data_IF_926974420360
#
_entry.id   IF_926974420360
#
_cell.length_a   1.000
_cell.length_b   1.000
_cell.length_c   1.000
_cell.angle_alpha   90.00
_cell.angle_beta   90.00
_cell.angle_gamma   90.00
#
_symmetry.space_group_name_H-M   'P 1'
#
loop_
_entity.id
_entity.type
_entity.pdbx_description
1 polymer ?
#
# COMPACT_ATOMS: atom_id res chain seq x y z
N UNK A 1 31.21 9.66 5.46
CA UNK A 1 29.92 10.74 6.29
C UNK A 1 28.78 10.15 7.19
N UNK A 2 28.88 10.57 8.27
CA UNK A 2 27.97 9.88 8.72
C UNK A 2 26.56 10.28 9.00
N UNK A 3 25.23 9.97 8.90
CA UNK A 3 23.89 10.31 9.04
C UNK A 3 23.59 10.07 10.24
N UNK A 4 22.38 11.09 10.40
CA UNK A 4 21.76 11.08 11.87
C UNK A 4 20.74 9.92 11.74
N UNK A 5 20.24 9.27 10.07
CA UNK A 5 18.76 8.74 10.25
C UNK A 5 19.12 8.23 8.47
N UNK A 6 19.38 6.53 9.24
CA UNK A 6 19.35 5.75 7.64
C UNK A 6 18.01 4.87 7.73
N UNK A 7 16.81 4.99 6.81
CA UNK A 7 15.99 4.72 6.11
C UNK A 7 16.30 3.44 5.43
N UNK A 8 15.26 2.19 5.92
CA UNK A 8 15.38 1.18 4.85
C UNK A 8 13.66 0.95 4.30
N UNK A 9 13.64 1.42 3.16
CA UNK A 9 12.75 1.19 2.12
C UNK A 9 11.96 2.57 1.96
N UNK A 10 11.63 2.74 0.28
CA UNK A 10 10.86 3.71 0.00
C UNK A 10 9.81 3.86 -0.02
N UNK A 11 8.57 3.36 -0.02
CA UNK A 11 7.30 3.28 0.72
C UNK A 11 7.11 3.86 1.51
N UNK A 12 5.52 4.52 1.30
CA UNK A 12 4.54 5.55 2.21
C UNK A 12 5.39 5.83 3.48
N UNK A 13 5.87 4.76 4.30
CA UNK A 13 6.57 4.86 5.84
C UNK A 13 8.16 4.92 5.41
N UNK A 14 8.30 4.97 4.53
CA UNK A 14 10.10 5.34 4.84
C UNK A 14 10.09 6.44 4.27
N UNK A 15 9.66 7.29 3.23
CA UNK A 15 9.26 8.05 2.30
C UNK A 15 8.55 9.30 3.59
N UNK A 16 8.13 9.17 4.07
CA UNK A 16 7.12 10.11 4.96
C UNK A 16 7.98 10.29 6.12
N UNK A 17 9.20 9.23 7.08
CA UNK A 17 9.66 9.61 7.89
C UNK A 17 11.07 10.31 7.29
N UNK A 18 11.77 9.71 5.82
CA UNK A 18 12.51 10.70 5.44
C UNK A 18 12.27 12.16 5.33
N UNK A 19 10.64 12.63 4.75
CA UNK A 19 10.51 13.72 4.76
C UNK A 19 10.55 14.98 5.95
N UNK A 20 10.08 13.86 6.91
CA UNK A 20 10.10 14.54 8.30
C UNK A 20 11.44 14.57 9.12
N UNK A 21 12.09 13.84 8.92
CA UNK A 21 13.58 14.03 9.74
C UNK A 21 14.07 14.99 8.86
N UNK A 22 14.31 15.07 7.46
CA UNK A 22 15.01 16.10 6.83
C UNK A 22 14.57 17.70 6.94
N UNK A 23 13.13 17.88 7.32
CA UNK A 23 12.49 18.82 7.72
C UNK A 23 12.88 19.27 8.92
N UNK A 24 13.41 18.71 9.63
CA UNK A 24 13.91 18.56 11.01
C UNK A 24 14.95 19.25 10.97
N UNK A 25 16.00 19.12 9.62
CA UNK A 25 17.10 19.36 9.95
C UNK A 25 18.18 18.42 10.38
N UNK A 26 17.63 16.91 9.78
CA UNK A 26 18.62 15.98 10.38
C UNK A 26 19.11 15.63 8.71
N UNK A 27 20.33 14.91 8.88
CA UNK A 27 20.86 14.31 7.79
C UNK A 27 20.40 13.01 7.88
N UNK A 28 19.92 12.32 6.45
CA UNK A 28 18.84 11.65 6.43
C UNK A 28 18.93 11.09 5.02
N UNK A 29 19.38 9.79 5.05
CA UNK A 29 19.93 8.93 3.83
C UNK A 29 18.53 7.55 3.71
N UNK A 30 18.01 7.44 2.72
CA UNK A 30 16.71 6.84 2.55
C UNK A 30 17.21 5.40 1.06
N UNK A 31 17.09 4.40 1.12
CA UNK A 31 17.42 3.14 0.39
C UNK A 31 16.18 2.61 0.29
N UNK A 32 16.03 2.66 -1.57
CA UNK A 32 15.10 1.51 -2.43
C UNK A 32 15.48 0.95 -2.68
N UNK A 33 15.51 -0.56 -3.01
CA UNK A 33 16.01 -2.05 -3.48
C UNK A 33 15.31 -1.57 -5.06
N UNK A 34 14.07 -0.89 -5.41
CA UNK A 34 13.49 -1.34 -6.28
C UNK A 34 14.15 0.33 -7.54
N UNK A 35 14.06 0.69 -8.43
CA UNK A 35 13.97 1.39 -9.26
C UNK A 35 13.36 2.27 -9.00
N UNK A 36 13.70 3.59 -9.29
CA UNK A 36 12.56 4.99 -9.59
C UNK A 36 11.17 4.06 -10.45
N UNK A 37 10.03 4.70 -9.73
CA UNK A 37 8.71 4.43 -10.97
C UNK A 37 8.53 2.90 -10.44
N UNK A 38 8.76 2.22 -9.83
CA UNK A 38 8.95 1.09 -9.01
C UNK A 38 6.59 0.75 -8.47
N UNK A 39 6.39 -0.32 -9.31
CA UNK A 39 4.79 -0.72 -8.97
C UNK A 39 4.93 -1.32 -7.56
N UNK A 40 4.32 -0.66 -6.73
CA UNK A 40 3.90 -1.60 -5.44
C UNK A 40 2.49 -2.59 -5.33
N UNK A 41 2.42 -3.79 -5.55
CA UNK A 41 1.15 -4.22 -5.47
C UNK A 41 0.10 -3.39 -3.76
N UNK A 42 -0.61 -3.02 -4.34
CA UNK A 42 -1.85 -3.06 -3.25
C UNK A 42 -3.37 -2.16 -4.19
N UNK A 43 -4.42 -1.91 -3.15
CA UNK A 43 -5.73 -1.62 -3.18
C UNK A 43 -5.72 0.35 -4.13
N UNK A 44 -4.64 0.76 -3.93
CA UNK A 44 -4.59 2.13 -3.80
C UNK A 44 -5.19 3.19 -2.92
N UNK A 45 -6.33 2.96 -1.76
CA UNK A 45 -7.25 3.35 -0.95
C UNK A 45 -6.46 3.92 -0.21
N UNK A 46 -6.56 5.23 -0.19
CA UNK A 46 -5.97 6.25 0.78
C UNK A 46 -7.71 6.65 2.17
N UNK A 47 -7.89 6.45 3.15
CA UNK A 47 -8.30 6.25 4.08
C UNK A 47 -8.36 8.11 4.66
N UNK A 48 -9.39 8.83 5.58
CA UNK A 48 -9.38 10.10 5.61
C UNK A 48 -8.01 10.00 6.57
N UNK A 49 -8.10 8.90 7.82
CA UNK A 49 -6.43 8.82 8.48
C UNK A 49 -5.38 9.28 7.34
N UNK A 50 -5.30 8.67 6.76
CA UNK A 50 -4.20 8.20 5.56
C UNK A 50 -4.27 9.93 5.07
N UNK A 51 -5.15 10.28 4.58
CA UNK A 51 -5.19 12.26 3.94
C UNK A 51 -4.43 13.36 5.12
N UNK A 52 -5.62 12.83 6.27
CA UNK A 52 -4.86 13.90 7.34
C UNK A 52 -3.46 13.44 7.81
N UNK A 53 -2.79 12.31 8.02
CA UNK A 53 -1.23 12.34 8.08
C UNK A 53 -0.42 12.69 6.53
N UNK A 54 -1.38 12.97 5.38
CA UNK A 54 -0.52 13.73 4.06
C UNK A 54 -0.29 15.27 4.27
N UNK A 55 -1.65 15.99 5.35
CA UNK A 55 -2.22 17.00 5.51
C UNK A 55 -0.82 17.36 6.36
N UNK A 56 -0.75 17.00 7.57
CA UNK A 56 0.24 17.12 8.42
C UNK A 56 1.29 17.35 8.17
N UNK A 57 1.96 16.65 7.45
CA UNK A 57 3.26 16.85 6.41
C UNK A 57 3.00 17.28 5.12
N UNK A 58 2.06 18.08 5.02
CA UNK A 58 1.73 19.65 3.90
C UNK A 58 2.37 18.93 2.96
N UNK A 59 1.90 17.83 2.48
CA UNK A 59 1.96 16.82 0.89
C UNK A 59 0.76 17.32 -0.25
N UNK A 60 1.22 17.74 -0.86
CA UNK A 60 0.07 18.19 -1.56
C UNK A 60 -0.47 16.85 -2.64
N UNK A 61 -1.60 16.67 -2.21
CA UNK A 61 -2.84 15.40 -2.72
C UNK A 61 -3.77 15.61 -3.63
N UNK A 62 -3.78 16.48 -4.23
CA UNK A 62 -4.80 17.32 -4.85
C UNK A 62 -4.87 16.43 -6.77
N UNK A 63 -3.88 15.85 -6.63
CA UNK A 63 -3.65 14.76 -7.96
C UNK A 63 -4.54 13.46 -7.72
N UNK A 64 -4.93 13.41 -6.37
CA UNK A 64 -5.48 11.82 -6.10
C UNK A 64 -6.96 11.87 -6.40
N UNK A 65 -7.38 10.74 -6.77
CA UNK A 65 -8.89 10.73 -7.02
C UNK A 65 -9.41 10.56 -5.73
N UNK A 66 -10.38 12.33 -5.49
CA UNK A 66 -11.35 11.93 -4.20
C UNK A 66 -12.46 10.60 -3.97
N UNK A 67 -12.56 10.24 -2.49
CA UNK A 67 -13.02 9.38 -2.34
C UNK A 67 -14.38 10.07 -1.33
N UNK A 68 -15.76 10.20 -1.27
CA UNK A 68 -16.43 10.68 0.11
C UNK A 68 -16.54 9.70 0.78
N UNK A 69 -16.72 8.01 0.07
CA UNK A 69 -17.15 7.17 1.29
C UNK A 69 -17.00 5.23 0.90
N UNK A 70 -17.46 4.79 1.78
CA UNK A 70 -17.80 2.83 1.30
C UNK A 70 -18.68 3.01 0.63
N UNK A 71 -19.22 1.63 -0.50
CA UNK A 71 -20.31 1.11 -0.64
C UNK A 71 -20.21 0.00 -0.13
N UNK A 72 -20.72 -0.28 0.68
CA UNK A 72 -20.84 -2.17 1.13
C UNK A 72 -21.63 -2.80 0.26
N UNK A 73 -21.87 -4.20 -0.39
CA UNK A 73 -22.70 -5.22 -0.96
C UNK A 73 -22.31 -5.92 0.42
N UNK A 74 -23.28 -6.61 0.64
CA UNK A 74 -23.62 -8.13 1.14
C UNK A 74 -24.95 -8.42 0.21
N UNK A 75 -24.73 -9.52 -0.31
CA UNK A 75 -25.93 -10.58 -1.12
C UNK A 75 -26.81 -9.39 -1.90
N UNK A 76 -27.33 -9.14 -1.93
CA UNK A 76 -28.42 -8.12 -2.43
C UNK A 76 -28.54 -6.95 -2.07
N UNK A 77 -28.28 -6.71 -1.01
CA UNK A 77 -27.96 -5.57 0.29
C UNK A 77 -26.79 -4.79 -0.11
N UNK A 78 -26.91 -3.19 -0.51
CA UNK A 78 -26.14 -2.29 -0.83
C UNK A 78 -26.25 -0.98 0.28
N UNK A 79 -25.27 -0.39 0.84
CA UNK A 79 -25.30 0.84 1.42
C UNK A 79 -23.90 1.42 1.34
N UNK A 80 -24.49 2.77 1.44
CA UNK A 80 -23.33 3.61 1.18
C UNK A 80 -23.45 4.65 1.94
N UNK A 81 -21.97 4.85 2.47
CA UNK A 81 -21.02 5.40 4.00
C UNK A 81 -20.35 6.35 3.69
N UNK A 82 -20.80 7.22 4.17
CA UNK A 82 -19.99 8.39 3.70
C UNK A 82 -19.41 8.63 4.99
N UNK A 83 -17.65 9.28 4.99
CA UNK A 83 -16.81 9.39 6.18
C UNK A 83 -17.61 10.44 6.97
N UNK A 84 -17.67 10.44 8.18
CA UNK A 84 -18.00 11.81 9.10
C UNK A 84 -17.06 12.73 8.93
N UNK A 85 -17.34 14.10 9.00
CA UNK A 85 -16.92 15.00 9.32
C UNK A 85 -16.07 14.43 11.20
N UNK A 86 -14.61 14.76 11.08
CA UNK A 86 -14.23 15.05 12.81
C UNK A 86 -13.33 15.73 12.39
N UNK A 87 -13.12 16.37 13.92
CA UNK A 87 -11.60 16.94 14.39
C UNK A 87 -10.50 16.97 14.17
N UNK A 88 -10.54 15.32 13.94
CA UNK A 88 -8.96 14.91 13.87
C UNK A 88 -8.78 14.84 12.15
N UNK A 89 -9.66 13.85 10.96
CA UNK A 89 -9.11 13.82 9.71
C UNK A 89 -10.47 14.33 8.93
N UNK A 90 -9.81 14.59 7.54
CA UNK A 90 -10.89 15.05 6.48
C UNK A 90 -11.88 13.84 6.82
N UNK A 91 -13.43 14.46 6.00
CA UNK A 91 -14.40 13.55 5.65
C UNK A 91 -14.25 12.86 3.93
N UNK A 92 -12.88 13.01 3.86
CA UNK A 92 -12.95 11.89 2.68
C UNK A 92 -11.51 11.32 2.81
N UNK A 93 -11.76 9.97 1.75
CA UNK A 93 -10.38 9.46 1.35
C UNK A 93 -9.63 10.06 0.13
N UNK A 94 -8.74 8.70 -0.60
CA UNK A 94 -8.69 9.05 -1.85
C UNK A 94 -8.35 7.46 -2.54
N UNK A 95 -8.26 7.49 -4.03
CA UNK A 95 -7.40 6.46 -4.54
C UNK A 95 -6.19 7.06 -5.30
N UNK A 96 -5.09 6.85 -5.17
CA UNK A 96 -3.97 6.87 -5.54
C UNK A 96 -3.20 6.00 -6.09
N UNK A 97 -2.90 5.40 -7.40
CA UNK A 97 -2.27 4.31 -7.58
C UNK A 97 -0.83 4.68 -7.33
N UNK A 98 -0.41 3.44 -6.68
CA UNK A 98 0.91 2.94 -5.91
C UNK A 98 2.10 3.43 -6.25
N UNK A 99 2.67 3.34 -8.21
CA UNK A 99 3.23 4.10 -8.23
C UNK A 99 3.43 5.54 -8.87
N UNK A 100 1.94 6.12 -8.60
CA UNK A 100 2.24 7.43 -8.98
C UNK A 100 2.42 8.14 -7.52
N UNK A 101 1.74 7.09 -6.59
CA UNK A 101 1.53 7.72 -4.52
C UNK A 101 3.40 7.78 -4.24
N UNK A 102 4.18 6.86 -4.47
CA UNK A 102 5.36 6.47 -3.82
C UNK A 102 6.40 7.36 -4.39
N UNK A 103 6.30 7.53 -5.65
CA UNK A 103 7.13 8.29 -6.53
C UNK A 103 6.61 9.90 -5.95
N UNK A 104 5.74 10.36 -5.70
CA UNK A 104 5.68 11.42 -5.39
C UNK A 104 5.82 11.84 -3.96
N UNK A 105 5.96 10.88 -3.00
CA UNK A 105 6.58 11.13 -1.40
C UNK A 105 7.78 10.81 -1.70
N UNK A 106 8.29 10.48 -2.45
CA UNK A 106 9.87 9.99 -2.84
C UNK A 106 10.52 11.41 -3.71
N UNK A 107 10.22 12.08 -4.41
CA UNK A 107 10.24 13.38 -4.74
C UNK A 107 10.01 14.60 -3.36
N UNK A 108 9.32 14.40 -2.83
CA UNK A 108 9.05 15.09 -1.40
C UNK A 108 10.09 15.28 -0.68
N UNK A 109 10.81 13.99 -0.53
CA UNK A 109 11.65 13.62 0.40
C UNK A 109 12.62 13.78 -0.09
N UNK A 110 13.34 13.94 -1.51
CA UNK A 110 14.18 14.62 -1.75
C UNK A 110 14.60 16.19 -1.99
N UNK A 111 13.07 16.84 -2.11
CA UNK A 111 13.28 18.20 -2.06
C UNK A 111 13.28 18.58 -0.71
N UNK A 112 13.04 17.90 0.01
CA UNK A 112 13.24 18.36 1.77
C UNK A 112 14.64 17.56 2.46
N UNK A 113 15.15 17.42 1.34
CA UNK A 113 17.05 17.72 1.70
C UNK A 113 17.28 16.52 2.29
N UNK A 114 16.68 14.84 2.10
CA UNK A 114 17.38 13.87 1.96
C UNK A 114 18.08 13.38 0.78
N UNK A 115 19.63 12.22 0.81
CA UNK A 115 19.76 11.60 0.25
C UNK A 115 18.76 10.35 -0.28
N UNK A 116 18.14 10.16 -1.29
CA UNK A 116 17.59 8.91 -1.50
C UNK A 116 18.20 8.72 -2.68
N UNK A 117 18.45 7.00 -2.66
CA UNK A 117 19.31 5.81 -3.34
C UNK A 117 18.32 4.78 -3.54
N UNK A 118 18.21 4.83 -5.27
CA UNK A 118 17.56 3.88 -5.73
C UNK A 118 18.32 2.66 -6.18
N UNK A 119 17.68 1.40 -6.21
CA UNK A 119 18.31 0.13 -6.97
C UNK A 119 19.40 -0.13 -5.39
N UNK A 120 19.40 0.16 -4.49
CA UNK A 120 20.05 -0.15 -3.24
C UNK A 120 19.25 -0.97 -2.65
N UNK A 121 19.52 -2.05 -1.94
CA UNK A 121 19.25 -2.64 -1.41
C UNK A 121 19.85 -3.07 0.15
N UNK A 122 19.42 -1.80 1.18
CA UNK A 122 20.30 -1.98 2.50
C UNK A 122 19.61 -2.49 3.47
N UNK A 123 20.67 -3.54 4.23
CA UNK A 123 20.56 -4.49 5.48
C UNK A 123 21.33 -4.00 6.94
N UNK A 124 20.61 -3.57 8.17
CA UNK A 124 21.43 -3.27 9.31
C UNK A 124 22.42 -3.69 9.45
N UNK A 125 23.35 -3.18 10.04
CA UNK A 125 24.86 -3.70 10.60
C UNK A 125 24.70 -3.48 12.02
N UNK A 126 25.02 -4.82 12.91
CA UNK A 126 25.04 -5.23 14.21
C UNK A 126 26.31 -4.73 14.40
N UNK A 127 26.87 -4.07 15.69
CA UNK A 127 28.20 -4.42 16.40
C UNK A 127 27.45 -4.46 17.80
N UNK A 128 28.50 -5.75 18.36
CA UNK A 128 28.19 -5.38 19.77
C UNK A 128 26.68 -5.72 20.58
N UNK A 129 25.51 -5.66 19.56
CA UNK A 129 24.37 -5.87 19.73
C UNK A 129 23.68 -4.66 19.79
N UNK A 130 24.30 -4.07 18.90
CA UNK A 130 23.64 -2.00 18.43
C UNK A 130 23.89 -2.40 17.05
N UNK A 131 22.87 -1.54 16.33
CA UNK A 131 22.64 -1.41 15.31
C UNK A 131 23.41 0.09 14.92
N UNK A 132 24.42 -0.16 13.87
CA UNK A 132 25.62 1.30 13.92
C UNK A 132 24.85 1.34 12.52
N UNK A 133 24.16 1.26 11.59
CA UNK A 133 23.93 1.65 10.41
C UNK A 133 23.44 0.68 9.89
N UNK A 134 23.81 0.57 8.02
CA UNK A 134 23.22 -0.08 7.00
C UNK A 134 24.51 -0.45 6.11
N UNK A 135 24.40 -1.79 5.65
CA UNK A 135 25.72 -1.99 4.91
C UNK A 135 24.69 -1.90 3.30
N UNK A 136 25.08 -1.17 2.14
CA UNK A 136 24.71 -1.31 0.70
C UNK A 136 26.00 -1.85 -0.38
N UNK A 137 25.70 -2.65 -1.12
CA UNK A 137 26.22 -3.13 -1.89
C UNK A 137 28.15 -3.52 -1.19
N UNK A 138 27.98 -4.17 0.20
CA UNK A 138 29.44 -4.11 0.38
C UNK A 138 30.38 -2.88 1.21
N UNK A 139 29.28 -1.58 1.13
CA UNK A 139 29.71 -0.47 1.47
C UNK A 139 28.92 -0.21 3.03
N UNK A 140 29.71 0.07 4.51
CA UNK A 140 28.77 0.37 5.73
C UNK A 140 29.01 2.26 5.68
N UNK A 141 27.67 2.22 5.47
CA UNK A 141 26.80 3.24 6.12
C UNK A 141 26.76 4.20 6.99
N UNK A 142 27.21 4.68 8.05
CA UNK A 142 26.93 5.25 9.44
C UNK A 142 25.71 5.44 9.68
N UNK A 143 25.07 5.52 10.80
CA UNK A 143 23.52 6.23 10.91
C UNK A 143 23.41 6.24 12.64
N UNK A 144 22.96 6.85 13.03
CA UNK A 144 22.82 7.52 14.99
C UNK A 144 21.94 6.30 15.13
N UNK A 145 20.66 6.08 14.27
CA UNK A 145 19.22 5.51 14.09
C UNK A 145 19.13 5.28 12.38
N UNK A 146 18.79 3.87 12.96
CA UNK A 146 18.05 2.72 11.63
C UNK A 146 16.60 2.55 11.33
N UNK A 147 15.96 3.00 10.92
CA UNK A 147 14.01 2.90 10.25
C UNK A 147 14.14 1.51 9.77
N UNK A 148 13.28 0.95 9.86
CA UNK A 148 12.81 -0.44 8.82
C UNK A 148 11.68 0.15 8.70
N UNK A 149 11.36 0.19 7.17
CA UNK A 149 10.38 0.72 6.58
C UNK A 149 10.00 -0.40 4.97
N UNK A 150 10.22 -1.64 5.86
CA UNK A 150 10.64 -2.47 4.47
C UNK A 150 9.33 -3.42 4.17
N UNK A 151 8.17 -2.95 4.68
CA UNK A 151 7.31 -3.11 4.55
C UNK A 151 6.61 -5.07 4.94
N UNK A 152 5.80 -6.10 4.43
CA UNK A 152 5.50 -6.92 5.58
C UNK A 152 6.26 -8.30 5.45
N UNK A 153 7.11 -7.85 4.65
CA UNK A 153 8.09 -8.80 3.71
C UNK A 153 9.75 -8.86 3.74
N UNK A 154 10.28 -7.72 4.81
CA UNK A 154 11.76 -7.07 4.82
C UNK A 154 12.34 -7.99 5.26
N UNK A 155 13.69 -8.76 4.64
CA UNK A 155 14.46 -9.35 4.98
C UNK A 155 15.39 -8.51 6.21
N UNK A 156 15.97 -7.11 5.81
CA UNK A 156 16.32 -6.46 7.14
C UNK A 156 15.45 -6.10 8.88
N UNK A 157 14.25 -6.25 8.06
CA UNK A 157 13.13 -6.99 9.91
C UNK A 157 13.21 -8.03 10.20
N UNK A 158 13.84 -9.30 9.86
CA UNK A 158 13.60 -10.45 9.86
C UNK A 158 15.09 -10.54 10.66
N UNK A 159 15.97 -10.21 10.18
CA UNK A 159 17.60 -9.96 11.02
C UNK A 159 17.43 -9.38 12.35
N UNK A 160 16.62 -8.70 12.59
CA UNK A 160 16.17 -7.93 13.99
C UNK A 160 15.40 -8.78 14.48
N UNK A 161 14.81 -9.71 14.32
CA UNK A 161 14.40 -10.74 15.31
C UNK A 161 12.28 -10.32 15.00
N UNK A 162 12.24 -9.62 14.06
CA UNK A 162 10.91 -8.89 13.80
C UNK A 162 10.20 -10.51 12.82
N UNK A 163 9.53 -11.23 13.68
CA UNK A 163 9.51 -12.29 12.95
C UNK A 163 7.76 -12.35 13.16
N UNK A 164 6.95 -12.71 11.89
CA UNK A 164 5.83 -13.14 12.28
C UNK A 164 5.08 -14.32 13.30
N UNK A 165 4.30 -14.00 14.18
CA UNK A 165 4.17 -14.92 14.96
C UNK A 165 3.29 -16.27 13.60
N UNK A 166 3.59 -17.68 14.22
CA UNK A 166 2.66 -18.36 13.00
C UNK A 166 1.21 -18.54 13.35
N UNK A 167 1.01 -18.28 14.41
CA UNK A 167 -0.65 -17.87 14.64
C UNK A 167 -1.69 -16.81 14.57
N UNK A 168 -0.78 -16.01 14.49
CA UNK A 168 -1.17 -14.87 13.71
C UNK A 168 -1.89 -14.35 12.59
N UNK A 169 -3.42 -14.27 12.41
CA UNK A 169 -4.32 -14.04 11.10
C UNK A 169 -3.22 -12.96 10.34
N UNK A 170 -3.39 -13.45 9.23
CA UNK A 170 -2.60 -12.61 7.92
C UNK A 170 -3.91 -12.81 6.45
N UNK A 171 -3.85 -11.26 5.73
CA UNK A 171 -4.22 -12.08 4.35
C UNK A 171 -3.57 -11.97 3.44
N UNK A 172 -4.22 -12.69 2.51
CA UNK A 172 -3.67 -12.56 0.96
C UNK A 172 -4.45 -11.85 0.63
N UNK A 173 -3.96 -11.03 -0.56
CA UNK A 173 -4.79 -10.20 -2.06
C UNK A 173 -4.14 -10.39 -2.93
N UNK A 174 -4.79 -10.24 -4.38
CA UNK A 174 -4.60 -10.22 -5.78
C UNK A 174 -5.83 -8.80 -6.01
N UNK A 175 -4.70 -8.20 -7.07
CA UNK A 175 -5.24 -6.97 -7.53
C UNK A 175 -4.96 -6.69 -9.29
N UNK A 176 -6.06 -6.21 -9.91
CA UNK A 176 -5.54 -5.81 -11.29
C UNK A 176 -6.33 -4.60 -11.86
N UNK A 177 -5.73 -3.99 -12.60
CA UNK A 177 -6.08 -2.31 -13.37
C UNK A 177 -7.11 -3.11 -14.38
N UNK A 178 -8.44 -2.60 -14.52
CA UNK A 178 -8.86 -2.15 -16.18
C UNK A 178 -9.93 -0.90 -16.44
N UNK A 179 -9.98 -0.72 -17.23
CA UNK A 179 -10.82 0.16 -18.22
C UNK A 179 -12.62 0.28 -17.40
N UNK A 180 -12.87 1.36 -17.21
CA UNK A 180 -14.54 1.51 -17.10
C UNK A 180 -14.80 2.92 -17.25
N UNK A 181 -16.06 3.23 -17.14
CA UNK A 181 -16.27 4.40 -17.38
C UNK A 181 -16.69 4.89 -16.09
N UNK A 182 -16.78 3.99 -14.94
CA UNK A 182 -17.38 4.56 -13.89
C UNK A 182 -16.04 4.93 -12.85
N UNK A 183 -15.07 4.98 -13.47
CA UNK A 183 -13.76 5.32 -13.00
C UNK A 183 -13.66 6.96 -11.93
N UNK A 184 -14.93 7.65 -12.20
CA UNK A 184 -14.93 8.96 -11.55
C UNK A 184 -15.98 8.85 -10.36
N UNK A 185 -16.46 7.36 -9.59
CA UNK A 185 -17.27 7.58 -9.18
C UNK A 185 -16.59 7.59 -7.73
N UNK A 186 -16.70 7.77 -6.87
CA UNK A 186 -16.70 8.89 -4.93
C UNK A 186 -16.91 7.96 -3.92
N UNK A 187 -16.98 6.62 -4.48
CA UNK A 187 -17.24 5.62 -3.11
C UNK A 187 -16.35 4.76 -4.10
N UNK A 188 -15.29 3.84 -2.41
CA UNK A 188 -14.91 2.49 -2.95
C UNK A 188 -15.86 1.64 -2.39
N UNK A 189 -16.01 0.52 -3.52
CA UNK A 189 -16.68 -0.29 -3.30
C UNK A 189 -15.80 -1.79 -2.69
N UNK A 190 -16.74 -2.17 -1.52
CA UNK A 190 -16.22 -3.16 -1.12
C UNK A 190 -17.47 -4.36 -0.91
N UNK A 191 -17.13 -5.46 -1.77
CA UNK A 191 -18.28 -6.89 -1.54
C UNK A 191 -17.97 -7.94 -0.35
N UNK A 192 -18.33 -8.00 0.40
CA UNK A 192 -17.97 -9.07 1.51
C UNK A 192 -18.94 -10.48 1.21
N UNK A 193 -19.46 -10.35 0.05
CA UNK A 193 -20.26 -12.15 -0.38
C UNK A 193 -19.58 -12.43 -0.87
N UNK A 194 -18.01 -12.68 -1.19
CA UNK A 194 -17.30 -13.66 -1.72
C UNK A 194 -17.46 -15.18 -1.71
N UNK A 195 -17.30 -15.67 -2.55
CA UNK A 195 -17.30 -17.18 -2.85
C UNK A 195 -16.31 -17.76 -3.42
N UNK A 196 -16.01 -18.99 -3.00
CA UNK A 196 -14.90 -20.09 -3.27
C UNK A 196 -15.69 -20.28 -5.06
N UNK A 197 -14.79 -21.72 -5.51
CA UNK A 197 -15.04 -22.32 -6.71
C UNK A 197 -16.22 -22.75 -6.42
N UNK A 198 -16.04 -23.78 -5.30
CA UNK A 198 -17.18 -24.69 -4.36
C UNK A 198 -18.59 -23.93 -4.00
N UNK A 199 -18.32 -22.45 -3.44
CA UNK A 199 -19.78 -22.10 -3.59
C UNK A 199 -19.24 -21.63 -1.87
N UNK A 200 -18.03 -22.09 -1.57
CA UNK A 200 -17.55 -21.81 0.18
C UNK A 200 -17.66 -20.17 0.71
N UNK A 201 -18.31 -19.02 1.73
CA UNK A 201 -17.83 -18.43 1.68
C UNK A 201 -16.97 -18.23 2.18
N UNK A 202 -15.86 -16.83 1.59
CA UNK A 202 -14.46 -16.76 1.73
C UNK A 202 -14.34 -15.60 2.85
N UNK A 203 -13.70 -15.51 3.83
CA UNK A 203 -13.66 -14.37 4.91
C UNK A 203 -12.63 -13.51 4.27
N UNK A 204 -13.26 -12.39 3.86
CA UNK A 204 -12.59 -11.07 2.78
C UNK A 204 -13.61 -10.22 2.11
N UNK A 205 -13.09 -9.60 1.66
CA UNK A 205 -13.97 -8.85 0.38
C UNK A 205 -13.15 -8.67 -1.10
N UNK A 206 -14.27 -8.51 -1.78
CA UNK A 206 -13.80 -8.08 -3.20
C UNK A 206 -13.71 -6.40 -3.37
N UNK A 207 -12.99 -5.97 -4.28
CA UNK A 207 -13.22 -4.40 -4.12
C UNK A 207 -13.06 -4.01 -5.69
N UNK A 208 -13.75 -2.66 -6.03
CA UNK A 208 -13.71 -1.75 -6.63
C UNK A 208 -13.38 -0.67 -6.23
N UNK A 209 -11.90 0.35 -6.83
CA UNK A 209 -11.77 1.28 -6.25
C UNK A 209 -11.40 2.57 -7.58
N UNK A 210 -12.25 3.18 -8.02
CA UNK A 210 -12.05 4.33 -8.99
C UNK A 210 -10.97 4.86 -8.70
N UNK A 211 -9.90 4.88 -9.86
CA UNK A 211 -8.36 5.43 -10.00
C UNK A 211 -9.11 7.15 -10.68
N UNK A 212 -10.07 7.21 -10.83
CA UNK A 212 -10.25 8.67 -11.77
C UNK A 212 -9.81 8.82 -13.02
N UNK A 213 -9.02 8.15 -13.53
CA UNK A 213 -8.00 8.53 -15.03
C UNK A 213 -8.35 7.16 -15.91
N UNK A 214 -9.68 6.49 -16.26
CA UNK A 214 -10.19 5.90 -16.87
C UNK A 214 -10.04 4.48 -16.40
N UNK A 215 -9.28 4.51 -14.98
CA UNK A 215 -9.91 2.66 -14.77
C UNK A 215 -9.75 2.45 -13.15
N UNK A 216 -10.32 1.20 -12.87
CA UNK A 216 -10.45 1.35 -11.28
C UNK A 216 -9.22 0.29 -11.08
N UNK A 217 -8.96 0.00 -9.55
CA UNK A 217 -8.23 -1.06 -9.34
C UNK A 217 -9.29 -1.72 -9.03
N UNK A 218 -9.11 -3.14 -9.47
CA UNK A 218 -10.27 -4.74 -8.90
C UNK A 218 -9.42 -5.09 -8.46
N UNK A 219 -9.86 -6.27 -7.09
CA UNK A 219 -9.14 -7.26 -6.41
C UNK A 219 -10.03 -8.01 -5.42
N UNK A 220 -9.42 -8.77 -4.79
CA UNK A 220 -9.87 -9.77 -4.01
C UNK A 220 -8.91 -9.99 -2.83
N UNK A 221 -9.69 -9.67 -1.32
CA UNK A 221 -8.82 -10.46 -0.47
C UNK A 221 -9.40 -11.67 0.32
N UNK A 222 -8.63 -12.26 0.78
CA UNK A 222 -8.98 -13.33 1.83
C UNK A 222 -7.94 -13.35 3.11
N UNK A 223 -8.34 -13.74 4.18
CA UNK A 223 -8.10 -14.20 5.93
C UNK A 223 -7.91 -15.39 5.79
N UNK A 224 -6.16 -15.63 6.04
CA UNK A 224 -5.89 -17.21 6.79
C UNK A 224 -6.88 -17.70 7.58
N UNK A 225 -7.66 -17.50 8.36
CA UNK A 225 -8.85 -18.12 9.21
C UNK A 225 -9.27 -18.80 8.56
N UNK A 226 -9.67 -19.01 6.79
CA UNK A 226 -9.79 -19.79 6.42
C UNK A 226 -10.28 -20.79 6.62
N UNK A 227 -11.12 -21.86 6.33
CA UNK A 227 -10.75 -23.36 6.14
C UNK A 227 -10.42 -23.79 4.77
N UNK A 228 -9.23 -24.50 4.78
CA UNK A 228 -8.55 -24.55 3.10
C UNK A 228 -8.21 -23.36 2.77
N UNK A 229 -7.84 -22.23 3.42
CA UNK A 229 -6.91 -21.17 2.91
C UNK A 229 -5.74 -21.42 2.22
N UNK A 230 -4.91 -22.74 2.58
CA UNK A 230 -3.55 -22.75 1.72
C UNK A 230 -3.85 -23.53 0.16
N UNK A 231 -5.38 -23.86 -0.08
CA UNK A 231 -5.68 -24.18 -1.51
C UNK A 231 -6.64 -23.06 -2.23
N UNK A 232 -6.70 -21.90 -1.47
CA UNK A 232 -7.57 -20.92 -2.29
C UNK A 232 -6.56 -20.47 -3.44
N UNK A 233 -7.23 -20.52 -4.94
CA UNK A 233 -6.69 -19.48 -6.03
C UNK A 233 -7.12 -18.59 -6.11
N UNK A 234 -6.20 -16.98 -5.72
CA UNK A 234 -6.81 -15.91 -5.60
C UNK A 234 -6.93 -15.45 -7.31
N UNK A 235 -6.42 -15.98 -8.51
CA UNK A 235 -6.59 -15.98 -9.62
C UNK A 235 -7.99 -16.20 -9.87
N UNK A 236 -8.07 -17.66 -9.74
CA UNK A 236 -9.73 -17.71 -10.18
C UNK A 236 -10.89 -17.24 -9.25
N UNK A 237 -10.45 -16.55 -7.96
CA UNK A 237 -11.39 -15.83 -6.95
C UNK A 237 -11.92 -14.53 -7.32
N UNK A 238 -10.29 -13.86 -7.85
CA UNK A 238 -10.67 -12.47 -8.95
C UNK A 238 -11.55 -12.48 -9.85
N UNK A 239 -11.15 -13.61 -11.32
CA UNK A 239 -12.06 -13.83 -12.04
C UNK A 239 -13.34 -13.97 -11.85
N UNK A 240 -13.30 -14.99 -10.94
CA UNK A 240 -15.20 -14.86 -10.18
C UNK A 240 -15.49 -13.36 -10.20
N UNK A 241 -15.73 -12.62 -8.86
CA UNK A 241 -15.71 -11.53 -8.66
C UNK A 241 -15.41 -10.67 -9.45
N UNK A 242 -14.30 -10.95 -10.93
CA UNK A 242 -14.78 -9.59 -11.96
C UNK A 242 -15.98 -10.28 -12.90
N UNK A 243 -16.50 -11.44 -12.70
CA UNK A 243 -17.22 -11.84 -13.67
C UNK A 243 -18.53 -11.04 -13.13
N UNK A 244 -18.95 -10.67 -11.92
CA UNK A 244 -20.12 -10.38 -11.38
C UNK A 244 -20.48 -9.19 -11.49
N UNK A 245 -18.98 -8.44 -11.48
CA UNK A 245 -18.95 -6.99 -11.35
C UNK A 245 -18.45 -6.54 -12.90
N UNK A 246 -18.72 -7.33 -13.76
CA UNK A 246 -18.48 -6.85 -15.28
C UNK A 246 -19.53 -6.36 -15.34
N UNK A 247 -20.85 -6.75 -15.48
CA UNK A 247 -22.08 -5.98 -16.20
C UNK A 247 -22.17 -4.01 -15.60
N UNK A 248 -22.24 -4.64 -13.87
CA UNK A 248 -22.44 -3.31 -13.21
C UNK A 248 -21.42 -2.24 -13.48
N UNK A 249 -20.26 -2.48 -13.58
CA UNK A 249 -19.25 -1.54 -13.78
C UNK A 249 -18.77 -1.03 -15.14
N UNK A 250 -19.25 -2.15 -16.46
CA UNK A 250 -19.10 -1.73 -17.65
C UNK A 250 -17.60 -2.18 -17.70
N UNK A 251 -17.34 -3.33 -17.04
CA UNK A 251 -15.50 -3.71 -16.87
C UNK A 251 -14.81 -3.85 -18.15
N UNK A 252 -14.20 -3.19 -18.61
CA UNK A 252 -13.12 -3.83 -19.71
C UNK A 252 -12.26 -4.79 -19.38
N UNK A 253 -11.14 -5.37 -20.21
CA UNK A 253 -10.55 -6.65 -19.75
C UNK A 253 -9.19 -6.05 -19.03
N UNK A 254 -8.54 -6.65 -18.04
CA UNK A 254 -7.18 -6.56 -17.29
C UNK A 254 -6.11 -5.50 -18.50
N UNK A 255 -5.76 -4.16 -17.73
CA UNK A 255 -4.81 -3.52 -18.75
C UNK A 255 -3.34 -4.77 -18.10
N UNK A 256 -3.25 -5.13 -17.21
CA UNK A 256 -1.93 -5.92 -16.94
C UNK A 256 -2.12 -7.31 -16.16
N UNK A 257 -1.06 -8.02 -15.99
CA UNK A 257 -1.35 -9.39 -15.55
C UNK A 257 -1.93 -8.94 -13.57
N UNK A 258 -3.04 -10.03 -13.03
CA UNK A 258 -3.14 -9.92 -11.61
C UNK A 258 -1.86 -9.84 -11.12
N UNK A 259 -1.66 -9.26 -9.93
CA UNK A 259 -0.54 -9.55 -9.05
C UNK A 259 -1.26 -9.47 -7.60
N UNK A 260 -0.46 -10.51 -6.67
CA UNK A 260 -0.93 -10.94 -5.14
C UNK A 260 0.15 -10.08 -4.82
N UNK A 261 0.19 -9.93 -2.99
CA UNK A 261 0.78 -9.97 -1.52
C UNK A 261 0.22 -10.40 -0.88
#
# INVERSE_FOLDING_TARGET
MQFDIAVIGGGPGGSSTAISAARAGLRVVLFEKGPYGRDKVCGDGLTPRAIGALNELNIDHSVAHRIDGLRMIAGKKKRELSWPTTDRFPNHGAVWPRQKFDNHLLDVAIESGADVRFNAEALPVIEDGVVVGVEVNGEVIRASLVVLATGAQGAAAKMLGAVRDPDETFGLAIRAYAPTPRHAERHLEACLSLRDEHGTPVPGYGWMFPAGDGTVNIGVGALSTMKGFKKLNLNTLLDQYASIVREPWSLGDYIDKPRAW
#
